data_IF_833922116388
#
_entry.id   IF_833922116388
#
_cell.length_a   1.000
_cell.length_b   1.000
_cell.length_c   1.000
_cell.angle_alpha   90.00
_cell.angle_beta   90.00
_cell.angle_gamma   90.00
#
_symmetry.space_group_name_H-M   'P 1'
#
loop_
_entity.id
_entity.type
_entity.pdbx_description
1 polymer ?
#
# COMPACT_ATOMS: atom_id res chain seq x y z
N UNK A 1 4.24 3.85 -15.67
CA UNK A 1 4.15 2.89 -14.78
C UNK A 1 3.45 3.68 -13.82
N UNK A 2 2.77 2.91 -12.79
CA UNK A 2 1.65 3.38 -11.79
C UNK A 2 2.40 4.03 -10.60
N UNK A 3 2.16 5.71 -10.25
CA UNK A 3 3.18 6.13 -9.02
C UNK A 3 3.10 5.10 -7.91
N UNK A 4 1.86 4.11 -7.72
CA UNK A 4 1.52 3.47 -6.65
C UNK A 4 2.93 2.20 -6.24
N UNK A 5 3.38 1.43 -7.79
CA UNK A 5 4.26 0.58 -7.36
C UNK A 5 5.45 1.27 -7.19
N UNK A 6 6.03 2.44 -7.35
CA UNK A 6 7.58 2.95 -6.94
C UNK A 6 7.42 3.14 -5.15
N UNK A 7 6.02 3.87 -4.65
CA UNK A 7 5.80 4.02 -3.38
C UNK A 7 6.23 2.48 -2.59
N UNK A 8 5.29 1.80 -3.10
CA UNK A 8 5.14 0.51 -2.41
C UNK A 8 6.54 -0.78 -2.29
N UNK A 9 7.88 -0.28 -3.68
CA UNK A 9 8.69 -0.92 -3.52
C UNK A 9 9.96 0.17 -3.00
N UNK A 10 9.74 1.47 -2.61
CA UNK A 10 10.54 2.09 -1.84
C UNK A 10 10.19 1.76 -0.12
N UNK A 11 9.01 1.88 0.00
CA UNK A 11 8.81 1.14 1.61
C UNK A 11 9.42 0.17 1.82
N UNK A 12 9.03 -0.93 1.06
CA UNK A 12 9.77 -2.41 1.30
C UNK A 12 11.47 -2.31 1.56
N UNK A 13 12.30 -1.32 0.79
CA UNK A 13 13.58 -1.21 0.59
C UNK A 13 13.66 -0.06 1.49
N UNK A 14 13.15 0.65 2.11
CA UNK A 14 13.87 1.23 2.92
C UNK A 14 13.40 0.36 4.73
N UNK A 15 13.16 -0.17 4.23
CA UNK A 15 12.97 -1.50 5.67
C UNK A 15 14.10 -2.33 6.03
N UNK A 16 15.29 -2.58 5.40
CA UNK A 16 16.32 -3.26 5.41
C UNK A 16 17.53 -2.16 5.96
N UNK A 17 18.01 -2.44 6.79
CA UNK A 17 19.01 -1.92 7.97
C UNK A 17 20.04 -2.30 7.21
N UNK A 18 20.98 -1.48 6.49
CA UNK A 18 22.00 -1.05 5.93
C UNK A 18 22.32 -0.44 4.36
N UNK A 19 21.23 -0.74 3.64
CA UNK A 19 21.29 -0.26 2.35
C UNK A 19 20.02 0.41 1.54
N UNK A 20 19.53 1.35 2.87
CA UNK A 20 18.11 1.76 2.23
C UNK A 20 18.18 3.29 1.66
N UNK A 21 19.04 3.80 2.77
CA UNK A 21 19.34 5.61 2.06
C UNK A 21 20.04 5.85 0.65
N UNK A 22 21.07 5.15 0.40
CA UNK A 22 21.65 5.58 -0.16
C UNK A 22 21.16 5.00 -2.03
N UNK A 23 20.28 3.74 -1.96
CA UNK A 23 20.16 3.51 -2.91
C UNK A 23 18.71 4.12 -3.12
N UNK A 24 17.77 4.34 -2.47
CA UNK A 24 17.11 5.26 -3.03
C UNK A 24 17.37 6.68 -3.61
N UNK A 25 18.77 7.76 -3.12
CA UNK A 25 18.94 8.33 -3.56
C UNK A 25 19.74 8.67 -5.23
N UNK A 26 20.72 7.11 -4.80
CA UNK A 26 21.04 7.15 -6.59
C UNK A 26 20.05 6.46 -6.92
N UNK A 27 19.47 5.84 -7.48
CA UNK A 27 18.16 5.54 -7.98
C UNK A 27 17.18 7.24 -8.15
N UNK A 28 17.09 7.83 -8.21
CA UNK A 28 15.96 9.14 -7.94
C UNK A 28 16.78 10.32 -8.53
N UNK A 29 18.36 10.58 -8.24
CA UNK A 29 18.97 11.76 -8.50
C UNK A 29 20.55 11.33 -8.78
N UNK A 30 20.86 10.29 -8.56
CA UNK A 30 22.65 9.93 -8.71
C UNK A 30 22.86 10.11 -10.54
N UNK A 31 22.21 9.21 -10.92
CA UNK A 31 22.27 8.61 -12.80
C UNK A 31 21.91 9.70 -13.72
N UNK A 32 20.73 10.62 -13.12
CA UNK A 32 20.52 11.62 -13.88
C UNK A 32 20.74 13.04 -13.85
N UNK A 33 22.07 13.28 -13.49
CA UNK A 33 22.51 14.46 -13.42
C UNK A 33 23.77 14.55 -13.76
N UNK A 34 24.75 13.38 -13.72
CA UNK A 34 25.81 13.33 -14.79
C UNK A 34 25.95 12.94 -16.05
N UNK A 35 24.47 12.64 -16.67
CA UNK A 35 24.63 12.74 -18.20
C UNK A 35 23.70 14.15 -18.60
N UNK A 36 23.50 14.67 -18.05
CA UNK A 36 23.13 16.35 -18.42
C UNK A 36 23.97 16.94 -18.35
N UNK A 37 25.24 17.22 -18.14
CA UNK A 37 26.28 18.75 -18.14
C UNK A 37 27.28 18.59 -18.94
N UNK A 38 27.57 16.85 -18.79
CA UNK A 38 28.80 16.77 -19.97
C UNK A 38 28.97 15.41 -21.15
N UNK A 39 28.36 15.59 -22.16
CA UNK A 39 27.83 14.34 -22.52
C UNK A 39 28.86 13.39 -22.92
N UNK A 40 30.26 13.99 -23.48
CA UNK A 40 31.07 13.14 -24.20
C UNK A 40 32.43 12.99 -23.56
N UNK A 41 32.92 13.32 -22.62
CA UNK A 41 33.85 13.72 -21.38
C UNK A 41 34.33 12.20 -20.43
N UNK A 42 33.96 10.66 -20.73
CA UNK A 42 34.04 9.73 -20.03
C UNK A 42 35.23 9.57 -18.77
N UNK A 43 36.37 10.33 -19.21
CA UNK A 43 37.25 10.31 -17.83
C UNK A 43 36.87 11.02 -16.82
N UNK A 44 36.40 12.64 -16.92
CA UNK A 44 36.00 13.22 -15.91
C UNK A 44 34.75 12.97 -14.99
N UNK A 45 33.99 12.09 -15.95
CA UNK A 45 32.99 11.76 -15.10
C UNK A 45 33.51 10.25 -14.60
N UNK A 46 34.20 9.74 -15.49
CA UNK A 46 34.24 8.40 -14.09
C UNK A 46 35.19 9.01 -12.69
N UNK A 47 36.35 9.87 -13.31
CA UNK A 47 37.00 10.62 -11.91
C UNK A 47 35.81 11.41 -10.43
N UNK A 48 34.88 12.20 -10.97
CA UNK A 48 33.80 12.59 -10.49
C UNK A 48 33.06 11.39 -9.41
N UNK A 49 32.78 10.13 -10.27
CA UNK A 49 32.20 9.14 -9.68
C UNK A 49 33.60 8.22 -8.74
N UNK A 50 34.39 8.26 -9.13
CA UNK A 50 35.89 7.73 -8.24
C UNK A 50 35.83 8.07 -6.73
N UNK A 51 35.69 9.83 -6.93
CA UNK A 51 35.82 10.88 -5.98
C UNK A 51 35.07 10.88 -4.99
N UNK A 52 33.58 10.59 -5.70
CA UNK A 52 32.33 10.48 -4.83
C UNK A 52 32.24 9.24 -3.75
N UNK A 53 32.83 8.11 -3.99
CA UNK A 53 33.13 6.62 -3.47
C UNK A 53 34.62 6.80 -2.60
N UNK A 54 34.89 7.54 -3.14
CA UNK A 54 36.24 7.62 -1.65
C UNK A 54 36.51 8.79 -0.78
N UNK A 55 35.78 9.69 -0.56
CA UNK A 55 35.50 10.52 0.68
C UNK A 55 34.83 9.96 1.51
N UNK A 56 33.98 8.32 1.46
CA UNK A 56 33.25 8.11 2.57
C UNK A 56 34.17 6.67 3.08
N UNK A 57 35.93 6.28 3.07
CA UNK A 57 36.21 4.86 3.16
C UNK A 57 37.30 5.51 3.59
N UNK A 58 37.65 6.76 4.23
CA UNK A 58 38.59 6.51 5.47
C UNK A 58 39.20 5.89 6.46
N UNK A 59 39.68 4.59 6.32
CA UNK A 59 40.08 3.62 7.20
C UNK A 59 39.55 2.50 7.40
N UNK A 60 40.30 1.89 6.49
CA UNK A 60 40.20 -0.07 6.15
C UNK A 60 39.97 -0.86 5.30
N UNK A 61 41.65 -0.98 4.87
CA UNK A 61 42.00 -1.57 3.70
C UNK A 61 41.07 -3.34 3.96
N UNK A 62 40.18 -3.31 2.60
CA UNK A 62 40.32 -4.84 2.54
C UNK A 62 40.54 -5.44 0.79
N UNK A 63 41.44 -5.91 0.50
CA UNK A 63 41.65 -5.94 -0.97
C UNK A 63 40.30 -6.73 -1.94
N UNK A 64 39.75 -5.63 -2.66
CA UNK A 64 38.74 -6.46 -3.53
C UNK A 64 39.71 -6.83 -5.11
N UNK A 65 39.11 -8.39 -4.80
CA UNK A 65 40.13 -9.17 -6.14
C UNK A 65 39.11 -8.74 -7.07
N UNK A 66 40.01 -8.70 -8.05
CA UNK A 66 40.05 -8.20 -9.83
C UNK A 66 39.04 -9.90 -9.88
N UNK A 67 37.97 -9.50 -11.12
CA UNK A 67 37.16 -10.32 -11.89
C UNK A 67 36.45 -11.36 -11.42
N UNK A 68 34.89 -10.91 -11.17
CA UNK A 68 33.99 -11.80 -11.24
C UNK A 68 33.34 -12.47 -12.70
N UNK A 69 33.69 -13.86 -12.80
CA UNK A 69 33.25 -14.33 -13.95
C UNK A 69 31.56 -14.35 -13.39
N UNK A 70 30.37 -13.78 -13.71
CA UNK A 70 28.79 -14.62 -13.25
C UNK A 70 28.87 -15.95 -13.27
N UNK A 71 28.62 -16.48 -12.69
CA UNK A 71 27.66 -17.97 -12.27
C UNK A 71 26.31 -17.68 -13.04
N UNK A 72 25.80 -18.18 -13.88
CA UNK A 72 24.76 -18.72 -13.86
C UNK A 72 23.93 -19.77 -13.31
N UNK A 73 23.51 -19.21 -11.87
CA UNK A 73 22.84 -19.98 -10.90
C UNK A 73 20.99 -20.13 -11.42
N UNK A 74 20.86 -20.55 -12.55
CA UNK A 74 19.64 -21.10 -12.26
C UNK A 74 19.59 -22.35 -11.40
N UNK A 75 18.80 -22.26 -10.12
CA UNK A 75 18.08 -23.75 -9.69
C UNK A 75 18.66 -24.26 -8.51
N UNK A 76 19.29 -23.48 -7.88
CA UNK A 76 19.72 -23.81 -6.36
C UNK A 76 18.96 -23.19 -5.54
N UNK A 77 18.33 -24.35 -4.66
CA UNK A 77 17.66 -23.86 -3.29
C UNK A 77 18.85 -22.67 -2.05
N UNK A 78 18.79 -21.83 -1.34
CA UNK A 78 19.67 -21.20 -0.95
C UNK A 78 19.73 -21.78 0.11
N UNK A 79 20.50 -22.49 0.88
CA UNK A 79 20.29 -23.45 2.11
C UNK A 79 21.32 -22.26 2.96
N UNK A 80 20.12 -22.02 4.31
CA UNK A 80 20.54 -21.31 5.35
C UNK A 80 21.66 -22.14 5.92
N UNK A 81 23.04 -21.21 5.92
CA UNK A 81 23.51 -21.20 6.94
C UNK A 81 23.67 -19.93 8.25
N UNK A 82 23.67 -20.79 9.42
CA UNK A 82 22.94 -20.26 10.82
C UNK A 82 22.03 -19.73 10.98
N UNK A 83 20.76 -20.15 12.06
CA UNK A 83 19.95 -20.11 12.66
C UNK A 83 20.55 -18.54 13.59
N UNK A 84 20.45 -17.33 13.55
CA UNK A 84 20.68 -16.28 14.52
C UNK A 84 18.98 -16.81 15.35
N UNK A 85 19.71 -16.72 16.44
CA UNK A 85 18.41 -17.11 17.44
C UNK A 85 18.08 -15.68 18.35
N UNK A 86 18.47 -15.30 17.89
CA UNK A 86 18.07 -13.39 18.16
C UNK A 86 16.41 -13.79 17.47
N UNK A 87 15.62 -14.00 18.90
CA UNK A 87 14.20 -13.76 18.84
C UNK A 87 14.06 -12.38 18.07
N UNK A 88 13.51 -12.43 17.00
CA UNK A 88 12.91 -10.82 16.78
C UNK A 88 12.05 -10.39 17.68
N UNK A 89 12.64 -9.59 17.81
CA UNK A 89 11.80 -8.76 19.43
C UNK A 89 10.26 -8.36 19.16
N UNK A 90 9.96 -8.71 17.87
CA UNK A 90 8.65 -8.52 17.34
C UNK A 90 8.26 -9.70 16.43
N UNK A 91 8.25 -10.82 17.10
CA UNK A 91 7.30 -11.82 16.69
C UNK A 91 6.13 -11.10 17.59
N UNK A 92 5.49 -9.86 16.67
CA UNK A 92 4.40 -9.31 17.23
C UNK A 92 3.55 -10.49 17.78
N UNK A 93 2.89 -10.80 18.96
CA UNK A 93 1.81 -11.30 19.42
C UNK A 93 0.87 -10.92 19.06
N UNK A 94 0.45 -10.81 17.59
CA UNK A 94 -0.42 -9.95 17.21
C UNK A 94 -1.64 -11.42 16.42
N UNK A 95 -2.23 -10.99 17.89
CA UNK A 95 -3.74 -11.51 17.66
C UNK A 95 -4.28 -11.17 16.30
N UNK A 96 -4.18 -12.28 15.57
CA UNK A 96 -4.95 -12.34 13.95
C UNK A 96 -5.00 -11.42 13.16
N UNK A 97 -3.82 -11.33 12.29
CA UNK A 97 -3.55 -9.68 11.94
C UNK A 97 -4.38 -9.60 10.26
N UNK A 98 -5.43 -10.76 10.15
CA UNK A 98 -6.54 -10.76 9.03
C UNK A 98 -7.27 -9.80 8.69
N UNK A 99 -7.37 -8.93 10.09
CA UNK A 99 -8.12 -7.60 10.11
C UNK A 99 -7.46 -6.61 9.74
N UNK A 100 -6.03 -6.40 9.96
CA UNK A 100 -5.45 -5.46 10.11
C UNK A 100 -5.17 -5.23 8.19
N UNK A 101 -4.81 -6.28 8.03
CA UNK A 101 -4.64 -6.63 6.31
C UNK A 101 -6.38 -6.13 5.45
N UNK A 102 -6.95 -6.84 5.90
CA UNK A 102 -8.34 -6.16 5.35
C UNK A 102 -8.24 -4.50 5.19
N UNK A 103 -8.15 -3.69 6.28
CA UNK A 103 -8.18 -2.78 6.56
C UNK A 103 -6.97 -1.96 5.70
N UNK A 104 -5.68 -2.50 5.66
CA UNK A 104 -5.31 -1.76 4.66
C UNK A 104 -5.68 -2.02 3.28
N UNK A 105 -6.11 -3.09 2.96
CA UNK A 105 -7.02 -3.21 1.49
C UNK A 105 -8.00 -2.26 0.90
N UNK A 106 -9.02 -2.08 2.47
CA UNK A 106 -10.12 -1.06 2.10
C UNK A 106 -9.35 0.42 1.93
N UNK A 107 -8.55 0.73 2.90
CA UNK A 107 -7.93 1.78 2.47
C UNK A 107 -6.62 2.08 0.99
N UNK A 108 -6.16 0.80 0.27
CA UNK A 108 -6.08 1.40 -1.01
C UNK A 108 -7.53 1.43 -1.83
N UNK A 109 -8.38 0.38 -2.29
CA UNK A 109 -9.44 0.58 -3.08
C UNK A 109 -10.25 0.71 -2.77
N UNK A 110 -10.90 0.27 -1.09
CA UNK A 110 -12.11 0.78 -0.96
C UNK A 110 -12.49 2.22 -0.73
N UNK A 111 -13.98 2.82 0.66
CA UNK A 111 -14.18 4.03 0.58
C UNK A 111 -15.63 3.85 1.78
N UNK A 112 -14.90 4.74 2.38
CA UNK A 112 -16.19 4.85 3.29
C UNK A 112 -17.01 6.21 2.87
N UNK A 113 -18.46 6.10 2.54
CA UNK A 113 -19.39 7.52 1.98
C UNK A 113 -20.44 7.39 3.01
N UNK A 114 -20.83 8.98 3.02
CA UNK A 114 -22.08 9.34 3.45
C UNK A 114 -23.05 9.78 2.54
N UNK A 115 -23.82 9.01 1.51
CA UNK A 115 -24.51 10.10 0.87
C UNK A 115 -25.71 10.62 0.85
N UNK A 116 -26.63 11.08 0.58
CA UNK A 116 -28.15 11.56 0.50
C UNK A 116 -28.78 10.65 -0.65
N UNK A 117 -30.04 10.08 0.15
CA UNK A 117 -30.75 9.15 -0.02
C UNK A 117 -32.55 9.90 0.09
N UNK A 118 -32.54 10.68 -0.69
CA UNK A 118 -33.83 11.90 -0.85
C UNK A 118 -33.98 12.73 0.39
N UNK A 119 -34.67 12.42 1.35
CA UNK A 119 -34.02 13.35 2.77
C UNK A 119 -33.79 12.31 4.49
N UNK A 120 -33.35 11.03 3.68
CA UNK A 120 -32.61 9.93 4.69
C UNK A 120 -31.03 10.22 3.83
N UNK A 121 -30.12 9.89 4.99
CA UNK A 121 -28.62 9.41 4.37
C UNK A 121 -28.95 8.12 4.44
N UNK A 122 -27.27 7.69 3.83
CA UNK A 122 -26.82 6.70 3.22
C UNK A 122 -25.71 6.21 3.58
N UNK A 123 -25.11 5.63 5.25
CA UNK A 123 -23.74 5.01 4.80
C UNK A 123 -23.35 3.94 4.33
N UNK A 124 -22.38 3.72 3.54
CA UNK A 124 -21.49 2.45 2.64
C UNK A 124 -20.15 2.89 3.06
N UNK A 125 -19.49 1.07 3.48
CA UNK A 125 -18.39 1.06 2.96
C UNK A 125 -18.65 0.02 2.27
N UNK A 126 -17.72 0.33 1.09
CA UNK A 126 -17.53 -0.82 -0.05
C UNK A 126 -16.08 -0.59 -0.99
N UNK A 127 -15.95 -1.91 -1.64
CA UNK A 127 -14.65 -1.59 -2.68
C UNK A 127 -15.11 -2.11 -3.73
N UNK A 128 -14.75 -1.96 -4.88
CA UNK A 128 -14.62 -2.15 -6.23
C UNK A 128 -13.89 -2.39 -6.81
N UNK A 129 -13.94 -3.45 -7.47
CA UNK A 129 -12.38 -3.99 -7.97
C UNK A 129 -13.05 -4.59 -9.97
N UNK A 130 -11.49 -4.63 -10.54
CA UNK A 130 -12.14 -5.95 -11.75
C UNK A 130 -12.65 -7.08 -11.58
N UNK A 131 -13.56 -7.57 -12.23
CA UNK A 131 -13.77 -9.09 -12.29
C UNK A 131 -12.72 -9.83 -12.33
N UNK A 132 -11.47 -9.54 -12.70
CA UNK A 132 -10.33 -10.70 -12.40
C UNK A 132 -10.25 -11.07 -10.59
N UNK A 133 -10.31 -10.38 -9.70
CA UNK A 133 -10.69 -10.45 -8.66
C UNK A 133 -11.82 -10.75 -7.84
N UNK A 134 -12.82 -11.62 -8.27
CA UNK A 134 -14.12 -11.75 -8.01
C UNK A 134 -13.78 -12.46 -6.85
N UNK A 135 -12.98 -13.38 -6.86
CA UNK A 135 -12.67 -14.76 -5.53
C UNK A 135 -12.32 -13.96 -4.75
N UNK A 136 -11.56 -12.37 -4.76
CA UNK A 136 -10.98 -11.92 -3.54
C UNK A 136 -12.00 -10.75 -2.68
N UNK A 137 -12.93 -10.50 -3.61
CA UNK A 137 -14.47 -9.94 -2.89
C UNK A 137 -15.06 -11.50 -2.17
N UNK A 138 -15.37 -12.41 -2.68
CA UNK A 138 -16.12 -13.42 -2.14
C UNK A 138 -15.55 -14.04 -0.80
N UNK A 139 -14.09 -13.79 -0.93
CA UNK A 139 -12.94 -13.86 0.76
C UNK A 139 -13.49 -12.65 1.11
N UNK A 140 -13.35 -11.77 1.28
CA UNK A 140 -13.70 -10.43 2.25
C UNK A 140 -15.82 -10.74 2.68
N UNK A 141 -16.25 -10.87 1.83
CA UNK A 141 -17.30 -11.30 2.62
C UNK A 141 -17.34 -12.46 3.14
N UNK A 142 -17.04 -13.70 2.77
CA UNK A 142 -16.46 -14.56 4.44
C UNK A 142 -16.05 -14.48 5.33
N UNK A 143 -15.04 -13.52 5.00
CA UNK A 143 -14.46 -13.33 6.20
C UNK A 143 -15.39 -11.95 7.30
N UNK A 144 -15.80 -11.34 6.85
CA UNK A 144 -16.77 -10.18 7.11
C UNK A 144 -18.01 -11.30 7.88
N UNK A 145 -18.09 -11.89 6.81
CA UNK A 145 -19.91 -12.80 7.52
C UNK A 145 -20.65 -11.56 7.32
N UNK A 146 -20.84 -10.39 6.76
CA UNK A 146 -21.82 -9.53 6.42
C UNK A 146 -21.39 -9.18 4.90
N UNK A 147 -22.32 -8.14 3.92
CA UNK A 147 -22.29 -7.32 3.30
C UNK A 147 -22.89 -8.20 1.51
N UNK A 148 -22.91 -7.52 0.90
CA UNK A 148 -23.39 -7.37 -0.82
C UNK A 148 -22.52 -7.56 -1.61
N UNK A 149 -22.49 -8.62 -2.58
CA UNK A 149 -21.78 -8.96 -3.38
C UNK A 149 -22.65 -8.87 -4.82
N UNK A 150 -22.03 -7.63 -5.68
CA UNK A 150 -22.66 -7.32 -6.97
C UNK A 150 -21.89 -7.13 -8.34
N UNK A 151 -22.04 -7.08 -9.24
CA UNK A 151 -21.47 -6.79 -10.88
C UNK A 151 -22.15 -6.08 -11.37
N UNK A 152 -20.94 -4.79 -11.88
CA UNK A 152 -21.66 -3.82 -12.91
C UNK A 152 -20.29 -3.45 -13.68
N UNK A 153 -21.39 -3.67 -14.63
CA UNK A 153 -20.91 -3.25 -16.51
C UNK A 153 -20.13 -1.71 -16.12
N UNK A 154 -18.96 -1.55 -16.87
CA UNK A 154 -18.11 -0.11 -17.04
C UNK A 154 -18.03 0.17 -18.52
N UNK A 155 -18.99 0.62 -18.85
CA UNK A 155 -18.67 1.56 -20.68
C UNK A 155 -17.61 2.42 -20.57
N UNK A 156 -16.57 1.93 -21.29
CA UNK A 156 -15.18 2.99 -21.24
C UNK A 156 -15.54 3.96 -22.67
N UNK A 157 -14.66 5.26 -22.41
CA UNK A 157 -14.67 5.84 -23.85
C UNK A 157 -14.77 5.33 -25.34
N UNK A 158 -13.57 4.55 -24.65
CA UNK A 158 -13.39 3.55 -26.12
C UNK A 158 -15.06 2.44 -26.81
N UNK A 159 -15.78 2.30 -26.50
CA UNK A 159 -17.00 2.02 -26.05
C UNK A 159 -16.35 0.66 -25.78
N UNK A 160 -15.45 0.06 -24.95
CA UNK A 160 -15.26 -0.90 -24.54
C UNK A 160 -16.09 -1.56 -22.86
N UNK A 161 -16.65 -2.29 -23.31
CA UNK A 161 -17.37 -2.94 -21.41
C UNK A 161 -16.26 -3.10 -20.63
N UNK A 162 -16.02 -3.03 -19.30
CA UNK A 162 -15.14 -3.89 -18.31
C UNK A 162 -16.47 -3.92 -17.39
N UNK A 163 -15.74 -5.37 -17.39
CA UNK A 163 -16.82 -5.93 -15.76
C UNK A 163 -16.29 -5.77 -14.56
N UNK A 164 -16.83 -5.02 -13.54
CA UNK A 164 -16.54 -4.86 -12.15
C UNK A 164 -17.15 -5.84 -11.17
N UNK A 165 -16.72 -6.13 -9.86
CA UNK A 165 -17.09 -6.88 -8.94
C UNK A 165 -17.10 -5.87 -8.12
N UNK A 166 -18.25 -5.82 -6.99
CA UNK A 166 -18.03 -4.53 -5.83
C UNK A 166 -18.87 -5.28 -4.84
N UNK A 167 -17.89 -5.20 -3.51
CA UNK A 167 -18.27 -5.95 -2.22
C UNK A 167 -19.01 -4.45 -1.64
N UNK A 168 -20.20 -4.33 -0.85
CA UNK A 168 -21.08 -3.27 0.09
C UNK A 168 -21.57 -3.77 0.98
N UNK A 169 -21.17 -2.65 2.53
CA UNK A 169 -21.82 -3.12 3.53
C UNK A 169 -23.18 -1.71 3.67
N UNK A 170 -24.16 -1.55 3.65
CA UNK A 170 -24.92 -0.54 3.74
C UNK A 170 -26.11 -0.49 5.07
N UNK A 171 -26.26 -1.91 5.76
CA UNK A 171 -27.18 -1.85 6.90
C UNK A 171 -26.66 -1.35 8.13
N UNK A 172 -27.40 -0.63 8.77
CA UNK A 172 -27.13 -0.11 9.82
C UNK A 172 -26.37 -0.76 10.67
N UNK A 173 -26.98 -1.90 10.75
CA UNK A 173 -27.08 -2.84 12.36
C UNK A 173 -25.55 -3.54 11.83
N UNK A 174 -25.03 -3.98 10.73
CA UNK A 174 -23.89 -4.66 10.36
C UNK A 174 -22.89 -3.39 10.20
N UNK A 175 -23.07 -2.26 10.06
CA UNK A 175 -21.71 -1.39 10.44
C UNK A 175 -21.32 -1.38 11.39
N UNK A 176 -22.26 -1.20 12.35
CA UNK A 176 -21.73 -1.08 13.75
C UNK A 176 -21.49 -1.77 14.41
N UNK A 177 -21.98 -3.13 14.53
CA UNK A 177 -21.47 -4.37 15.06
C UNK A 177 -20.71 -5.00 15.10
N UNK A 178 -20.53 -4.97 13.12
CA UNK A 178 -19.36 -6.41 12.27
C UNK A 178 -17.92 -4.90 12.07
N UNK A 179 -18.75 -3.68 11.43
CA UNK A 179 -17.53 -3.39 10.71
C UNK A 179 -16.77 -2.21 11.52
N UNK A 180 -17.27 -1.30 12.42
CA UNK A 180 -17.02 -0.19 13.41
C UNK A 180 -15.96 -1.01 14.33
N UNK A 181 -16.27 -2.32 14.89
CA UNK A 181 -15.00 -2.92 15.47
C UNK A 181 -13.45 -3.10 15.24
N UNK A 182 -13.81 -3.45 13.47
CA UNK A 182 -12.78 -3.77 13.29
C UNK A 182 -11.66 -2.76 12.93
N UNK A 183 -12.45 -1.54 12.29
CA UNK A 183 -11.96 -0.10 11.64
C UNK A 183 -11.31 0.86 13.24
N UNK A 184 -12.03 0.42 14.78
CA UNK A 184 -11.40 1.08 15.68
C UNK A 184 -10.57 0.25 16.59
N UNK A 185 -10.38 -0.69 16.06
CA UNK A 185 -9.13 -1.75 16.47
C UNK A 185 -7.84 -1.73 15.88
N UNK A 186 -8.41 -0.75 14.24
CA UNK A 186 -7.38 -1.17 12.86
C UNK A 186 -7.60 0.32 12.30
N UNK A 187 -7.18 1.08 13.24
CA UNK A 187 -7.53 2.64 12.62
C UNK A 187 -6.92 2.88 10.81
N UNK A 188 -7.40 2.91 9.71
CA UNK A 188 -6.66 3.74 8.88
C UNK A 188 -5.51 4.60 8.27
N UNK A 189 -4.59 4.67 7.96
CA UNK A 189 -3.26 5.33 8.63
C UNK A 189 -3.36 6.72 7.44
N UNK A 190 -4.35 6.71 6.55
CA UNK A 190 -4.17 8.09 5.57
C UNK A 190 -5.06 8.99 5.70
N UNK A 191 -5.45 9.99 4.94
CA UNK A 191 -6.43 10.96 4.63
C UNK A 191 -7.95 10.23 4.56
N UNK A 192 -7.97 8.86 4.54
CA UNK A 192 -9.26 7.90 4.50
C UNK A 192 -9.88 7.56 5.86
N UNK A 193 -8.79 8.31 6.86
CA UNK A 193 -9.47 8.09 8.60
C UNK A 193 -10.64 9.18 8.37
N UNK A 194 -10.24 10.06 7.91
CA UNK A 194 -11.54 11.47 8.11
C UNK A 194 -12.49 10.93 7.54
N UNK A 195 -12.81 9.82 6.64
CA UNK A 195 -14.23 9.64 5.93
C UNK A 195 -14.47 8.19 7.08
N UNK A 196 -13.73 7.53 7.28
CA UNK A 196 -14.09 6.94 8.48
C UNK A 196 -14.71 7.39 9.48
N UNK A 197 -13.62 8.22 9.96
CA UNK A 197 -14.39 8.91 11.67
C UNK A 197 -15.37 9.97 11.71
N UNK A 198 -16.04 10.30 9.78
CA UNK A 198 -17.26 10.90 9.71
C UNK A 198 -17.96 10.07 9.69
N UNK A 199 -18.13 8.60 9.07
CA UNK A 199 -19.17 8.13 9.01
C UNK A 199 -19.51 7.00 10.13
N UNK A 200 -18.34 6.98 10.94
CA UNK A 200 -18.38 7.05 12.75
C UNK A 200 -19.52 7.63 13.04
N UNK A 201 -19.37 8.78 13.94
CA UNK A 201 -19.70 9.76 14.15
C UNK A 201 -21.10 9.53 13.87
N UNK A 202 -21.26 9.86 12.21
CA UNK A 202 -22.60 9.99 11.92
C UNK A 202 -23.70 8.65 12.36
N UNK A 203 -23.54 7.25 12.06
CA UNK A 203 -23.72 6.01 12.15
C UNK A 203 -24.12 5.97 13.86
N UNK A 204 -23.47 6.67 14.42
CA UNK A 204 -23.69 6.99 16.14
C UNK A 204 -24.28 7.64 16.84
N UNK A 205 -24.59 8.75 15.98
CA UNK A 205 -25.21 9.76 16.32
C UNK A 205 -27.03 9.05 15.79
N UNK A 206 -28.26 10.25 17.12
CA UNK A 206 -29.36 9.66 16.83
C UNK A 206 -29.79 10.65 15.58
N UNK A 207 -29.60 11.35 14.88
CA UNK A 207 -29.62 12.20 13.67
C UNK A 207 -30.17 10.83 12.96
N UNK A 208 -31.37 11.86 11.94
CA UNK A 208 -32.04 10.31 11.02
C UNK A 208 -31.77 11.33 9.46
N UNK A 209 -32.14 12.82 9.47
CA UNK A 209 -32.25 13.47 8.18
C UNK A 209 -30.69 13.78 7.71
N UNK A 210 -30.34 13.99 6.70
CA UNK A 210 -29.34 14.61 5.51
C UNK A 210 -29.02 15.93 6.08
N UNK A 211 -29.93 16.61 6.05
CA UNK A 211 -29.93 18.06 6.35
C UNK A 211 -29.11 18.59 7.81
N UNK A 212 -29.18 17.35 9.09
CA UNK A 212 -28.42 17.61 10.31
C UNK A 212 -27.35 17.14 10.09
N UNK A 213 -26.56 16.50 8.93
CA UNK A 213 -25.50 15.66 9.03
C UNK A 213 -24.31 17.25 9.10
N UNK A 214 -23.36 17.70 9.63
CA UNK A 214 -22.35 18.76 9.40
C UNK A 214 -21.87 18.51 7.94
N UNK A 215 -22.06 19.65 7.15
CA UNK A 215 -20.95 20.24 5.88
C UNK A 215 -19.41 19.06 6.41
N UNK A 216 -19.02 18.43 5.46
CA UNK A 216 -17.66 17.92 5.44
C UNK A 216 -16.62 18.38 4.31
N UNK A 217 -15.92 18.83 4.72
CA UNK A 217 -14.51 19.48 4.09
C UNK A 217 -13.35 18.56 4.05
N UNK A 218 -13.07 17.66 3.30
CA UNK A 218 -11.91 16.64 3.29
C UNK A 218 -10.10 17.93 3.59
#
# INVERSE_FOLDING_TARGET
>A
MSLWGATVITNLMSAIPWIGQDIVEFLWGGLSQLFIEEPNNSNVVQQNLLNAGITLIGLGYVPIYRYVKMPTSRGLSAGVKEFTTLEASQRLNANDLTYAYLVGLFEGDGFFTVSKKGVYFQCELGIELSIKDVQLIYKIKDLLGVGVVGFRDRTLVSGVVSKMVYFKVRKKDHLINNILPIFDNYPPFSNKQFDYLRMRTILLSTSVLYNDIPKYVR
#
